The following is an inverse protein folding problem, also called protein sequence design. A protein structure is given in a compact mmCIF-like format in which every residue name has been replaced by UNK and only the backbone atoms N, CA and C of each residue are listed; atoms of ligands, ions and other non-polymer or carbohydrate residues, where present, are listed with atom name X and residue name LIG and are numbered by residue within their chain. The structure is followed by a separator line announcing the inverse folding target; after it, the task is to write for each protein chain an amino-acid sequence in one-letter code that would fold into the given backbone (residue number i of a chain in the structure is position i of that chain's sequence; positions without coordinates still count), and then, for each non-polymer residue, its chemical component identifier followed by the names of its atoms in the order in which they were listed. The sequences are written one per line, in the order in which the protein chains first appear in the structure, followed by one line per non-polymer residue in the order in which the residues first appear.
data_IF_090577084194
#
_entry.id   IF_090577084194
#
_cell.length_a   1.000
_cell.length_b   1.000
_cell.length_c   1.000
_cell.angle_alpha   90.00
_cell.angle_beta   90.00
_cell.angle_gamma   90.00
#
_symmetry.space_group_name_H-M   'P 1'
#
loop_
_entity.id
_entity.type
_entity.pdbx_description
1 polymer ?
#
# COMPACT_ATOMS: atom_id res chain seq x y z
N UNK A 1 15.25 -4.23 5.79
CA UNK A 1 15.44 -3.13 6.15
C UNK A 1 14.04 -2.98 7.43
N UNK A 2 15.31 -2.60 8.71
CA UNK A 2 14.57 -2.68 9.81
C UNK A 2 13.53 -1.21 9.84
N UNK A 3 12.58 -1.29 10.74
CA UNK A 3 12.15 0.34 11.17
C UNK A 3 12.93 1.34 11.21
N UNK A 4 14.01 0.93 12.20
CA UNK A 4 14.92 1.48 12.28
C UNK A 4 15.68 2.84 11.51
N UNK A 5 15.97 1.91 10.63
CA UNK A 5 16.83 2.35 8.95
C UNK A 5 15.75 3.24 8.20
N UNK A 6 14.33 2.93 8.29
CA UNK A 6 13.63 3.57 7.74
C UNK A 6 13.89 4.71 8.62
N UNK A 7 13.39 5.18 9.42
CA UNK A 7 13.27 6.32 10.63
C UNK A 7 14.33 6.94 10.02
N UNK A 8 15.60 6.82 10.12
CA UNK A 8 16.81 7.47 9.98
C UNK A 8 16.55 7.98 8.67
N UNK A 9 16.54 7.05 7.07
CA UNK A 9 16.28 7.31 6.08
C UNK A 9 15.75 8.66 5.77
N UNK A 10 13.95 8.82 6.50
CA UNK A 10 12.79 9.56 6.04
C UNK A 10 13.20 11.13 7.32
N UNK A 11 14.23 10.99 8.21
CA UNK A 11 14.92 12.29 9.28
C UNK A 11 14.71 13.32 8.52
N UNK A 12 13.64 14.20 8.58
CA UNK A 12 13.45 15.77 8.20
C UNK A 12 12.74 16.00 6.82
N UNK A 13 12.30 14.68 6.18
CA UNK A 13 11.97 14.35 5.19
C UNK A 13 10.04 14.66 5.11
N UNK A 14 9.07 14.81 4.07
CA UNK A 14 7.83 15.42 4.43
C UNK A 14 7.55 13.74 3.19
N UNK A 15 6.34 13.02 4.12
CA UNK A 15 6.20 12.24 3.12
C UNK A 15 4.70 12.20 3.48
N UNK A 16 4.18 12.12 1.67
CA UNK A 16 2.52 12.06 1.31
C UNK A 16 2.26 11.05 1.58
N UNK A 17 1.05 11.11 2.19
CA UNK A 17 -0.26 9.60 2.26
C UNK A 17 -1.60 10.37 2.23
N UNK A 18 -2.12 9.19 1.42
CA UNK A 18 -3.54 9.51 1.50
C UNK A 18 -4.25 9.63 2.74
N UNK A 19 -5.24 10.16 3.13
CA UNK A 19 -6.14 10.46 3.96
C UNK A 19 -6.88 9.36 4.08
N UNK A 20 -7.58 8.94 5.33
CA UNK A 20 -8.21 8.06 6.07
C UNK A 20 -7.84 6.55 5.77
N UNK A 21 -6.74 6.54 5.42
CA UNK A 21 -5.85 4.86 4.97
C UNK A 21 -5.10 4.31 6.48
N UNK A 22 -5.07 3.23 6.21
CA UNK A 22 -3.95 2.37 7.15
C UNK A 22 -2.52 3.35 6.92
N UNK A 23 -2.11 3.46 6.08
CA UNK A 23 -0.90 4.51 5.55
C UNK A 23 -0.73 5.05 6.84
N UNK A 24 -1.79 6.57 6.68
CA UNK A 24 -1.92 7.48 7.12
C UNK A 24 -1.85 6.93 8.63
N UNK A 25 -2.51 6.09 9.81
CA UNK A 25 -2.27 5.55 10.47
C UNK A 25 -1.19 4.86 10.93
N UNK A 26 -0.60 4.26 10.47
CA UNK A 26 1.06 4.16 10.64
C UNK A 26 1.79 5.42 10.77
N UNK A 27 1.75 6.19 10.04
CA UNK A 27 2.12 7.06 10.25
C UNK A 27 2.51 8.05 11.38
N UNK A 28 1.06 8.18 11.83
CA UNK A 28 0.56 8.79 12.93
C UNK A 28 0.81 8.24 14.46
N UNK A 29 0.87 7.09 13.89
CA UNK A 29 1.68 6.09 15.36
C UNK A 29 2.63 6.14 15.93
N UNK A 30 3.47 6.98 15.73
CA UNK A 30 4.80 7.26 15.95
C UNK A 30 5.83 6.51 16.12
N UNK A 31 5.19 5.21 15.42
CA UNK A 31 6.25 4.42 15.11
C UNK A 31 7.97 4.85 13.94
N UNK A 32 7.84 5.66 13.20
CA UNK A 32 8.60 6.16 12.51
C UNK A 32 9.12 7.52 12.97
N UNK A 33 8.81 7.79 14.30
CA UNK A 33 9.17 8.93 14.79
C UNK A 33 8.63 10.47 14.43
N UNK A 34 9.42 11.39 14.81
CA UNK A 34 8.99 12.70 14.32
C UNK A 34 9.38 13.34 12.53
N UNK A 35 8.00 12.53 12.00
CA UNK A 35 8.13 12.53 10.16
C UNK A 35 7.32 13.58 9.82
N UNK A 36 7.43 14.35 8.92
CA UNK A 36 7.02 15.43 8.51
C UNK A 36 5.51 14.93 7.69
N UNK A 37 4.60 14.53 7.95
CA UNK A 37 3.65 14.01 7.17
C UNK A 37 2.52 15.20 6.20
N UNK A 38 2.37 14.99 5.50
CA UNK A 38 1.41 16.14 4.40
C UNK A 38 0.14 14.43 4.12
N UNK A 39 -0.72 15.26 4.24
CA UNK A 39 -1.97 14.25 3.78
C UNK A 39 -2.82 15.00 2.83
N UNK A 40 -3.49 13.86 2.46
CA UNK A 40 -4.29 14.22 0.34
C UNK A 40 -5.68 13.50 0.57
N UNK A 41 -6.12 13.67 0.11
CA UNK A 41 -7.42 13.70 -0.53
C UNK A 41 -7.75 12.34 -1.32
N UNK A 42 -6.78 12.39 -2.04
CA UNK A 42 -6.21 11.27 -3.21
C UNK A 42 -4.83 11.01 -3.60
N UNK A 43 -5.11 9.61 -3.96
CA UNK A 43 -4.03 9.04 -4.39
C UNK A 43 -3.08 10.09 -5.19
N UNK A 44 -4.02 10.47 -6.18
CA UNK A 44 -3.51 10.47 -7.74
C UNK A 44 -2.41 12.21 -7.04
N UNK A 45 -3.05 13.21 -6.13
CA UNK A 45 -2.76 14.44 -5.35
C UNK A 45 -1.40 13.72 -4.92
N UNK A 46 -1.27 12.93 -3.97
CA UNK A 46 -0.29 12.15 -3.51
C UNK A 46 0.95 12.14 -4.65
N UNK A 47 0.88 11.47 -5.87
CA UNK A 47 1.58 10.82 -6.82
C UNK A 47 2.00 12.31 -7.47
N UNK A 48 1.29 13.45 -7.44
CA UNK A 48 1.60 14.53 -8.27
C UNK A 48 2.71 15.49 -7.36
N UNK A 49 2.08 15.51 -6.25
CA UNK A 49 2.86 16.30 -5.57
C UNK A 49 4.55 15.09 -5.37
N UNK A 50 4.55 13.96 -5.22
CA UNK A 50 5.74 13.26 -5.41
C UNK A 50 6.35 13.67 -6.44
N UNK A 51 5.89 13.73 -7.35
CA UNK A 51 6.73 13.68 -8.73
C UNK A 51 7.35 15.27 -9.06
N UNK A 52 6.53 16.24 -8.34
CA UNK A 52 6.48 17.80 -8.40
C UNK A 52 7.92 18.14 -7.01
N UNK A 53 8.43 17.12 -6.46
CA UNK A 53 9.27 17.21 -5.09
C UNK A 53 8.72 18.57 -4.26
N UNK A 54 7.12 18.52 -4.31
CA UNK A 54 6.80 18.82 -2.96
C UNK A 54 6.78 17.76 -1.69
N UNK A 55 6.84 16.59 -1.49
CA UNK A 55 6.73 15.57 -0.39
C UNK A 55 7.73 15.02 -1.47
N UNK A 56 9.13 14.41 -0.65
CA UNK A 56 9.99 13.73 -0.41
C UNK A 56 10.25 12.12 -1.26
N UNK A 57 9.08 11.86 0.07
CA UNK A 57 8.50 10.53 -0.29
C UNK A 57 7.05 9.72 0.25
N UNK A 58 6.69 9.17 -0.46
CA UNK A 58 4.93 8.78 -0.42
C UNK A 58 4.82 7.27 0.58
N UNK A 59 3.92 7.42 0.74
CA UNK A 59 3.37 5.90 1.81
C UNK A 59 2.12 5.29 1.15
N UNK A 60 2.21 4.35 0.34
CA UNK A 60 0.52 3.67 -0.34
C UNK A 60 0.76 2.32 -0.14
N UNK A 61 0.14 1.57 -1.01
CA UNK A 61 0.02 0.05 -1.52
C UNK A 61 0.93 0.33 -2.63
N UNK A 62 1.82 -0.87 -2.58
CA UNK A 62 2.67 -0.67 -3.58
C UNK A 62 2.00 -1.21 -5.31
N UNK A 63 0.78 -1.99 -5.07
CA UNK A 63 -0.16 -1.70 -6.61
C UNK A 63 -0.42 -0.71 -6.78
N UNK A 64 -0.77 0.71 -6.16
CA UNK A 64 -0.94 1.85 -6.54
C UNK A 64 -0.30 2.40 -7.21
N UNK A 65 1.33 2.29 -6.49
CA UNK A 65 2.55 2.98 -7.49
C UNK A 65 3.03 2.51 -8.72
N UNK A 66 2.83 1.24 -8.66
CA UNK A 66 3.55 0.64 -9.66
C UNK A 66 2.73 0.87 -11.27
N UNK A 67 1.32 0.81 -10.99
CA UNK A 67 0.94 1.71 -12.30
C UNK A 67 1.05 2.99 -12.73
N UNK A 68 1.25 3.98 -11.84
CA UNK A 68 1.95 5.14 -11.82
C UNK A 68 3.26 5.35 -12.35
N UNK A 69 4.24 4.37 -11.47
CA UNK A 69 5.60 4.85 -12.08
C UNK A 69 6.21 4.54 -13.64
N UNK A 70 5.35 3.01 -14.21
CA UNK A 70 5.43 2.88 -15.80
C UNK A 70 4.58 3.92 -16.17
N UNK A 71 3.69 4.24 -16.39
CA UNK A 71 2.82 5.77 -17.02
C UNK A 71 3.32 7.08 -16.83
N UNK A 72 3.84 7.62 -15.22
CA UNK A 72 4.12 8.59 -15.34
C UNK A 72 6.48 8.26 -15.41
N UNK A 73 6.05 9.20 -17.00
CA UNK A 73 7.51 9.74 -17.16
C UNK A 73 8.51 10.22 -16.37
N UNK A 74 8.09 10.66 -15.27
CA UNK A 74 8.75 11.12 -13.94
C UNK A 74 9.89 10.23 -13.10
N UNK A 75 10.59 10.38 -12.83
CA UNK A 75 11.73 9.71 -11.60
C UNK A 75 10.76 9.45 -10.14
N UNK A 76 10.31 8.17 -10.62
CA UNK A 76 9.37 8.08 -9.50
C UNK A 76 9.35 6.27 -8.98
N UNK A 77 10.35 5.81 -8.05
CA UNK A 77 10.59 4.57 -7.74
C UNK A 77 9.95 3.90 -6.64
N UNK A 78 9.75 2.72 -6.69
CA UNK A 78 9.26 1.79 -5.84
C UNK A 78 10.75 2.05 -4.56
N UNK A 79 10.83 1.81 -3.36
CA UNK A 79 11.93 2.12 -2.51
C UNK A 79 11.63 1.13 -1.40
N UNK A 80 12.15 0.45 -0.75
CA UNK A 80 11.94 0.34 0.55
C UNK A 80 11.74 -1.47 1.24
N UNK A 81 11.25 -2.17 2.15
CA UNK A 81 10.54 -3.26 2.90
C UNK A 81 8.81 -2.92 2.40
N UNK A 82 8.09 -4.68 2.07
CA UNK A 82 6.70 -4.55 2.33
C UNK A 82 6.67 -4.66 3.25
N UNK A 83 5.96 -3.95 3.78
CA UNK A 83 5.05 -3.96 5.44
C UNK A 83 3.65 -4.93 5.39
N UNK A 84 3.69 -5.66 6.27
CA UNK A 84 2.72 -6.42 6.71
C UNK A 84 2.36 -7.21 8.01
N UNK A 85 1.28 -7.50 8.52
CA UNK A 85 1.02 -7.38 9.78
C UNK A 85 0.48 -6.35 10.59
N UNK A 86 0.63 -6.70 11.96
CA UNK A 86 0.12 -4.79 12.58
C UNK A 86 -0.78 -3.90 11.82
N UNK A 87 -0.16 -2.72 11.96
CA UNK A 87 -1.28 -1.79 11.49
C UNK A 87 -1.84 -1.94 10.23
N UNK A 88 -0.88 -2.68 9.59
CA UNK A 88 -1.52 -3.13 7.85
C UNK A 88 -1.71 -4.15 8.01
N UNK A 89 -2.71 -5.45 8.63
CA UNK A 89 -3.10 -6.26 8.83
C UNK A 89 -2.53 -7.14 8.01
N UNK A 90 -3.52 -8.25 7.57
CA UNK A 90 -2.79 -9.52 7.13
C UNK A 90 -2.84 -9.69 5.54
N UNK A 91 -3.70 -8.40 4.90
CA UNK A 91 -3.63 -8.63 3.26
C UNK A 91 -5.09 -7.58 3.03
N UNK A 92 -5.23 -7.68 2.09
CA UNK A 92 -6.75 -6.93 1.70
C UNK A 92 -7.79 -8.39 1.36
N UNK A 93 -8.83 -7.87 2.03
CA UNK A 93 -10.08 -8.71 2.35
C UNK A 93 -11.04 -7.64 1.77
N UNK A 94 -12.48 -8.54 1.45
CA UNK A 94 -13.71 -8.40 1.36
C UNK A 94 -14.51 -8.37 2.26
N UNK A 95 -15.22 -6.73 2.44
CA UNK A 95 -16.34 -6.13 3.31
C UNK A 95 -17.55 -6.93 3.13
N UNK A 96 -18.29 -7.92 4.11
CA UNK A 96 -19.50 -8.56 3.61
C UNK A 96 -20.33 -7.91 5.10
N UNK A 97 -21.77 -8.22 4.70
CA UNK A 97 -22.59 -7.76 6.00
C UNK A 97 -22.25 -9.14 7.05
N UNK A 98 -22.14 -8.70 8.32
CA UNK A 98 -22.27 -9.67 9.60
C UNK A 98 -23.29 -10.99 8.91
N UNK A 99 -24.49 -10.63 8.98
CA UNK A 99 -25.21 -11.62 8.87
C UNK A 99 -25.37 -12.44 8.01
N UNK A 100 -24.88 -11.96 6.46
CA UNK A 100 -24.38 -12.56 5.18
C UNK A 100 -23.76 -13.62 5.00
N UNK A 101 -23.93 -14.97 6.39
CA UNK A 101 -22.96 -15.86 6.31
C UNK A 101 -23.16 -16.64 4.77
N UNK A 102 -24.02 -16.92 4.11
CA UNK A 102 -23.87 -17.68 2.93
C UNK A 102 -22.81 -16.83 1.99
N UNK A 103 -22.69 -15.62 1.84
CA UNK A 103 -22.49 -14.96 0.74
C UNK A 103 -20.55 -14.84 1.61
N UNK A 104 -20.18 -15.13 3.00
CA UNK A 104 -18.71 -14.87 3.75
C UNK A 104 -18.61 -16.53 2.82
N UNK A 105 -19.28 -17.78 3.04
CA UNK A 105 -18.72 -18.95 2.54
C UNK A 105 -18.19 -19.22 1.30
N UNK A 106 -18.97 -18.64 0.47
CA UNK A 106 -19.02 -18.51 -1.25
C UNK A 106 -17.94 -17.55 -1.23
N UNK A 107 -17.66 -16.44 -1.12
CA UNK A 107 -16.53 -16.06 -1.42
C UNK A 107 -14.79 -16.51 -0.48
N UNK A 108 -14.72 -16.74 0.66
CA UNK A 108 -13.87 -17.62 0.93
C UNK A 108 -13.31 -18.99 0.14
N UNK A 109 -14.56 -19.78 0.16
CA UNK A 109 -14.48 -21.04 -0.94
C UNK A 109 -13.76 -20.21 -2.52
N UNK A 110 -14.18 -19.09 -2.70
CA UNK A 110 -14.03 -19.18 -4.28
C UNK A 110 -12.34 -18.40 -4.16
N UNK A 111 -12.12 -17.74 -3.15
CA UNK A 111 -10.59 -17.32 -2.99
C UNK A 111 -9.92 -18.14 -2.64
N UNK A 112 -10.07 -19.15 -1.71
CA UNK A 112 -9.17 -20.24 -1.57
C UNK A 112 -9.06 -21.21 -2.66
N UNK A 113 -10.07 -20.92 -3.65
CA UNK A 113 -9.91 -21.93 -5.24
C UNK A 113 -9.10 -21.28 -5.72
N UNK A 114 -9.25 -19.88 -5.92
CA UNK A 114 -8.20 -18.96 -6.93
C UNK A 114 -7.25 -19.09 -6.57
N UNK A 115 -6.83 -19.10 -5.16
CA UNK A 115 -5.24 -19.03 -4.48
C UNK A 115 -4.68 -20.69 -4.54
N UNK A 116 -5.37 -21.50 -4.99
CA UNK A 116 -4.80 -22.96 -4.75
C UNK A 116 -4.53 -23.18 -5.93
N UNK A 117 -5.21 -23.00 -7.13
CA UNK A 117 -4.54 -22.88 -8.95
C UNK A 117 -3.94 -22.50 -9.43
N UNK A 118 -3.60 -20.99 -8.39
CA UNK A 118 -2.78 -19.81 -8.78
C UNK A 118 -3.29 -18.90 -9.97
N UNK A 119 -4.74 -19.13 -9.98
CA UNK A 119 -5.12 -17.66 -10.81
C UNK A 119 -5.27 -16.19 -10.19
N UNK A 120 -4.53 -16.62 -8.48
CA UNK A 120 -4.71 -15.16 -8.43
C UNK A 120 -3.25 -14.26 -8.22
N UNK A 121 -1.97 -15.69 -8.19
CA UNK A 121 -1.01 -15.53 -8.38
C UNK A 121 -0.60 -14.86 -9.82
N UNK A 122 -1.11 -15.88 -11.17
CA UNK A 122 -1.26 -15.77 -12.58
C UNK A 122 -1.71 -13.71 -12.47
N UNK A 123 -2.88 -13.50 -12.06
CA UNK A 123 -3.31 -12.23 -12.69
C UNK A 123 -2.96 -11.33 -11.80
N UNK A 124 -2.37 -11.13 -10.40
CA UNK A 124 -1.93 -10.14 -9.92
C UNK A 124 -0.26 -10.20 -10.83
N UNK A 125 0.45 -11.08 -11.07
CA UNK A 125 1.82 -10.92 -11.78
C UNK A 125 1.69 -10.24 -12.75
N UNK A 126 0.66 -10.51 -13.87
CA UNK A 126 0.22 -10.27 -14.70
C UNK A 126 -0.60 -8.39 -14.95
N UNK A 127 -0.78 -7.78 -14.01
CA UNK A 127 -1.10 -6.42 -13.98
C UNK A 127 -0.51 -6.27 -12.97
N UNK A 128 0.51 -6.01 -12.16
CA UNK A 128 1.52 -5.33 -11.15
C UNK A 128 2.23 -5.64 -11.33
N UNK A 129 3.36 -6.68 -11.95
CA UNK A 129 4.71 -7.06 -12.00
C UNK A 129 4.72 -8.49 -11.15
N UNK A 130 4.61 -7.94 -9.99
CA UNK A 130 4.68 -8.94 -9.08
C UNK A 130 3.58 -10.09 -8.46
N UNK A 131 3.79 -10.85 -7.78
CA UNK A 131 3.53 -11.92 -7.05
C UNK A 131 2.47 -11.10 -5.98
N UNK A 132 1.05 -10.60 -5.96
CA UNK A 132 0.32 -9.97 -4.46
C UNK A 132 -0.41 -11.17 -3.90
N UNK A 133 -0.41 -12.06 -3.90
CA UNK A 133 -1.37 -13.10 -3.19
C UNK A 133 -0.59 -13.86 -2.25
N UNK A 134 0.14 -13.79 -2.06
CA UNK A 134 1.04 -13.23 -0.26
C UNK A 134 0.39 -13.03 0.91
#
# INVERSE_FOLDING_TARGET
ATLDVLTKAFKGKTIGVQTATIHQNFLESGLMGNVKIRTYKTQDEVNLDLASGRCDVALAAAVAFTDYAEKSKKPVVLVGPTFSGGAFGNGVGVGIRKDDTELLKAFNSAINKARKNGDISRIATKWFGFDASM
#
